data_IF_430357682329
#
_entry.id   IF_430357682329
#
_cell.length_a   1.000
_cell.length_b   1.000
_cell.length_c   1.000
_cell.angle_alpha   90.00
_cell.angle_beta   90.00
_cell.angle_gamma   90.00
#
_symmetry.space_group_name_H-M   'P 1'
#
loop_
_entity.id
_entity.type
_entity.pdbx_description
1 polymer ?
#
# COMPACT_ATOMS: atom_id res chain seq x y z
N UNK A 1 4.04 1.94 -24.31
CA UNK A 1 4.72 1.35 -22.57
C UNK A 1 4.59 0.57 -21.81
N UNK A 2 5.94 0.04 -21.80
CA UNK A 2 5.85 -1.02 -20.61
C UNK A 2 5.38 -1.40 -19.39
N UNK A 3 4.50 -2.54 -18.76
CA UNK A 3 3.86 -2.10 -17.35
C UNK A 3 4.44 -3.70 -16.91
N UNK A 4 5.38 -3.14 -15.34
CA UNK A 4 5.24 -4.52 -14.62
C UNK A 4 4.28 -4.55 -13.58
N UNK A 5 3.45 -5.34 -13.39
CA UNK A 5 3.01 -5.59 -12.43
C UNK A 5 3.46 -6.29 -11.33
N UNK A 6 3.29 -6.31 -10.07
CA UNK A 6 4.08 -6.52 -9.03
C UNK A 6 2.97 -7.72 -7.95
N UNK A 7 3.83 -8.76 -7.23
CA UNK A 7 2.57 -8.85 -6.43
C UNK A 7 3.40 -9.36 -5.39
N UNK A 8 4.01 -8.98 -4.19
CA UNK A 8 4.90 -9.40 -2.93
C UNK A 8 3.63 -10.23 -2.34
N UNK A 9 3.40 -11.63 -1.55
CA UNK A 9 2.92 -12.40 -1.30
C UNK A 9 3.62 -13.44 -0.18
N UNK A 10 2.88 -14.25 0.67
CA UNK A 10 3.32 -15.09 1.86
C UNK A 10 2.02 -16.25 2.07
N UNK A 11 2.59 -17.20 2.17
CA UNK A 11 1.19 -18.31 2.26
C UNK A 11 -0.06 -18.04 2.32
N UNK A 12 -0.56 -17.62 1.15
CA UNK A 12 -1.91 -17.09 0.13
C UNK A 12 -1.94 -17.70 -1.13
N UNK A 13 -1.91 -18.95 -1.28
CA UNK A 13 -1.52 -19.70 -2.73
C UNK A 13 -3.06 -19.35 -3.39
N UNK A 14 -4.45 -19.34 -2.55
CA UNK A 14 -5.89 -19.27 -2.91
C UNK A 14 -5.79 -17.37 -3.67
N UNK A 15 -5.50 -16.82 -2.66
CA UNK A 15 -5.82 -15.17 -3.26
C UNK A 15 -4.41 -14.60 -4.04
N UNK A 16 -3.56 -14.69 -3.98
CA UNK A 16 -2.42 -14.76 -4.89
C UNK A 16 -3.02 -15.50 -6.71
N UNK A 17 -3.62 -16.54 -6.91
CA UNK A 17 -4.43 -17.23 -7.53
C UNK A 17 -5.75 -16.20 -8.40
N UNK A 18 -6.17 -15.74 -7.41
CA UNK A 18 -7.33 -15.29 -8.24
C UNK A 18 -6.73 -13.40 -8.55
N UNK A 19 -5.80 -13.22 -7.78
CA UNK A 19 -5.50 -11.91 -7.88
C UNK A 19 -4.88 -12.40 -9.50
N UNK A 20 -4.07 -13.27 -9.51
CA UNK A 20 -3.05 -13.76 -10.72
C UNK A 20 -3.99 -13.46 -12.06
N UNK A 21 -4.96 -14.14 -11.85
CA UNK A 21 -5.91 -14.66 -12.91
C UNK A 21 -6.96 -13.52 -13.42
N UNK A 22 -6.98 -12.50 -12.30
CA UNK A 22 -7.75 -11.04 -12.80
C UNK A 22 -6.76 -10.56 -13.54
N UNK A 23 -5.76 -10.52 -13.38
CA UNK A 23 -4.75 -9.46 -13.85
C UNK A 23 -4.31 -10.34 -15.12
N UNK A 24 -4.45 -11.41 -15.37
CA UNK A 24 -4.18 -11.68 -16.48
C UNK A 24 -5.48 -11.85 -17.71
N UNK A 25 -6.72 -11.48 -17.22
CA UNK A 25 -7.85 -11.28 -18.02
C UNK A 25 -8.33 -9.67 -18.06
N UNK A 26 -7.06 -8.80 -17.65
CA UNK A 26 -7.40 -7.57 -18.41
C UNK A 26 -7.35 -7.23 -19.46
N UNK A 27 -8.58 -6.56 -19.98
CA UNK A 27 -8.16 -5.68 -21.54
C UNK A 27 -7.22 -5.35 -22.06
N UNK A 28 -6.04 -5.00 -20.97
CA UNK A 28 -4.49 -5.11 -21.43
C UNK A 28 -3.95 -5.30 -20.14
N UNK A 29 -3.31 -6.64 -20.64
CA UNK A 29 -2.44 -7.18 -19.62
C UNK A 29 -1.39 -6.71 -19.34
N UNK A 30 -0.63 -6.68 -18.15
CA UNK A 30 0.80 -6.25 -17.89
C UNK A 30 1.32 -6.94 -18.80
N UNK A 31 2.97 -6.14 -19.61
CA UNK A 31 3.71 -7.32 -20.25
C UNK A 31 4.85 -8.12 -19.46
N UNK A 32 5.17 -7.88 -18.26
CA UNK A 32 5.40 -9.35 -17.04
C UNK A 32 4.59 -8.86 -16.22
N UNK A 33 4.32 -9.96 -15.19
CA UNK A 33 4.24 -9.84 -14.02
C UNK A 33 5.41 -10.61 -13.08
N UNK A 34 5.46 -9.93 -11.72
CA UNK A 34 6.66 -10.26 -10.98
C UNK A 34 5.65 -10.60 -9.80
N UNK A 35 6.02 -12.26 -8.96
CA UNK A 35 5.82 -12.32 -7.80
C UNK A 35 6.97 -12.66 -7.15
N UNK A 36 6.81 -12.12 -5.85
CA UNK A 36 7.73 -11.75 -4.88
C UNK A 36 7.39 -12.81 -3.50
N UNK A 37 7.32 -14.13 -3.56
CA UNK A 37 6.43 -15.00 -2.68
C UNK A 37 7.36 -15.56 -1.56
N UNK A 38 7.37 -15.10 -0.81
CA UNK A 38 8.62 -15.19 0.84
C UNK A 38 7.70 -16.03 1.30
N UNK A 39 6.60 -17.66 1.09
CA UNK A 39 6.21 -18.22 1.55
C UNK A 39 7.08 -19.53 2.20
N UNK A 40 6.92 -20.25 3.15
CA UNK A 40 7.47 -21.32 3.37
C UNK A 40 7.63 -22.91 2.55
N UNK A 41 6.70 -22.57 1.55
CA UNK A 41 6.09 -23.88 0.72
C UNK A 41 6.64 -23.36 -0.92
N UNK A 42 6.19 -24.32 -1.52
CA UNK A 42 5.85 -23.74 -3.54
C UNK A 42 4.41 -24.13 -3.49
N UNK A 43 3.43 -24.14 -2.84
CA UNK A 43 1.93 -24.04 -3.23
C UNK A 43 1.55 -23.12 -3.87
N UNK A 44 2.44 -21.65 -3.74
CA UNK A 44 1.68 -20.60 -4.41
C UNK A 44 2.24 -20.73 -5.79
N UNK A 45 3.69 -20.83 -6.24
CA UNK A 45 3.98 -21.28 -7.14
C UNK A 45 3.58 -22.32 -8.53
N UNK A 46 2.95 -23.26 -7.28
CA UNK A 46 2.41 -24.47 -8.46
C UNK A 46 1.49 -23.75 -8.94
N UNK A 47 0.30 -22.89 -8.27
CA UNK A 47 -0.68 -22.99 -8.47
C UNK A 47 -0.77 -21.45 -9.51
N UNK A 48 0.26 -20.46 -9.35
CA UNK A 48 0.49 -19.78 -10.80
C UNK A 48 0.69 -20.35 -12.24
N UNK A 49 1.81 -20.99 -11.93
CA UNK A 49 2.16 -21.62 -12.82
C UNK A 49 1.02 -22.41 -13.80
N UNK A 50 -0.14 -22.83 -12.96
CA UNK A 50 -0.91 -23.67 -13.57
C UNK A 50 -2.52 -22.47 -14.71
N UNK A 51 -1.75 -21.25 -14.26
CA UNK A 51 -2.47 -19.83 -14.64
C UNK A 51 -2.08 -19.54 -15.93
N UNK A 52 -0.49 -19.96 -16.27
CA UNK A 52 -0.06 -19.32 -17.42
C UNK A 52 0.43 -20.31 -18.37
N UNK A 53 -0.32 -20.75 -19.30
CA UNK A 53 -0.39 -20.93 -20.91
C UNK A 53 0.91 -20.27 -21.60
N UNK A 54 1.19 -21.16 -22.77
CA UNK A 54 2.02 -20.73 -23.65
C UNK A 54 2.08 -19.69 -24.45
N UNK A 55 0.90 -19.06 -25.01
CA UNK A 55 0.15 -18.18 -25.93
C UNK A 55 -0.02 -17.06 -25.00
N UNK A 56 0.46 -16.61 -23.83
CA UNK A 56 -0.07 -15.51 -22.66
C UNK A 56 1.22 -14.31 -23.51
N UNK A 57 0.93 -12.68 -23.60
CA UNK A 57 1.28 -12.11 -23.78
C UNK A 57 2.05 -11.68 -22.54
N UNK A 58 1.83 -11.84 -21.06
CA UNK A 58 2.48 -11.72 -20.00
C UNK A 58 3.60 -12.12 -19.30
N UNK A 59 4.91 -11.79 -19.77
CA UNK A 59 6.08 -12.59 -18.75
C UNK A 59 5.86 -12.83 -17.64
N UNK A 60 6.29 -14.05 -16.92
CA UNK A 60 6.28 -14.38 -15.65
C UNK A 60 7.55 -14.40 -15.00
N UNK A 61 7.84 -13.49 -13.94
CA UNK A 61 9.22 -13.14 -13.38
C UNK A 61 8.70 -13.79 -11.77
N UNK A 62 8.83 -15.04 -11.55
CA UNK A 62 8.36 -15.82 -10.29
C UNK A 62 10.05 -15.64 -9.61
N UNK A 63 9.57 -14.92 -8.32
CA UNK A 63 10.29 -15.60 -6.92
C UNK A 63 10.20 -15.87 -5.74
N UNK A 64 10.52 -17.25 -5.44
CA UNK A 64 10.20 -17.62 -4.17
C UNK A 64 11.73 -17.52 -3.82
N UNK A 65 11.47 -16.63 -2.60
CA UNK A 65 12.53 -16.72 -1.44
C UNK A 65 12.43 -16.08 0.07
N UNK A 66 11.75 -17.51 0.84
CA UNK A 66 11.48 -16.94 2.27
C UNK A 66 12.41 -16.37 3.10
N UNK A 67 13.30 -16.00 2.84
CA UNK A 67 14.71 -14.61 3.31
C UNK A 67 14.20 -13.61 2.78
N UNK A 68 13.24 -13.24 2.08
CA UNK A 68 12.91 -11.82 1.73
C UNK A 68 11.95 -11.60 3.37
N UNK A 69 12.68 -10.45 4.21
CA UNK A 69 11.49 -10.41 5.33
C UNK A 69 10.89 -8.91 5.26
N UNK A 70 9.95 -9.47 4.68
CA UNK A 70 8.36 -8.22 5.34
C UNK A 70 8.14 -7.23 3.73
N UNK A 71 7.20 -6.54 3.65
CA UNK A 71 6.49 -6.31 2.71
C UNK A 71 7.46 -5.31 1.94
N UNK A 72 8.10 -4.60 2.86
CA UNK A 72 9.09 -3.15 1.64
C UNK A 72 10.34 -4.19 1.18
N UNK A 73 10.85 -5.01 1.81
CA UNK A 73 11.66 -5.59 1.42
C UNK A 73 11.66 -6.56 0.00
N UNK A 74 10.33 -7.39 0.09
CA UNK A 74 9.93 -7.68 -1.05
C UNK A 74 9.44 -6.51 -2.50
N UNK A 75 8.72 -5.60 -2.50
CA UNK A 75 8.67 -4.46 -3.02
C UNK A 75 10.10 -4.04 -3.89
N UNK A 76 11.17 -3.53 -3.01
CA UNK A 76 12.19 -3.71 -3.19
C UNK A 76 13.04 -4.50 -4.28
N UNK A 77 12.63 -6.05 -3.64
CA UNK A 77 13.42 -7.31 -4.34
C UNK A 77 12.43 -7.20 -5.96
N UNK A 78 11.14 -6.51 -5.70
CA UNK A 78 10.56 -6.63 -7.45
C UNK A 78 10.93 -4.99 -7.96
N UNK A 79 10.96 -4.44 -7.41
CA UNK A 79 11.97 -3.21 -8.34
C UNK A 79 13.39 -3.45 -9.02
N UNK A 80 14.27 -4.05 -7.94
CA UNK A 80 15.57 -4.40 -8.66
C UNK A 80 15.36 -5.02 -9.95
N UNK A 81 14.34 -5.93 -10.42
CA UNK A 81 13.75 -7.12 -11.36
C UNK A 81 12.94 -6.26 -12.56
N UNK A 82 12.37 -5.18 -12.14
CA UNK A 82 10.96 -4.90 -12.96
C UNK A 82 12.14 -4.56 -14.25
N UNK A 83 11.79 -4.64 -15.45
CA UNK A 83 12.16 -3.97 -16.51
C UNK A 83 10.58 -2.97 -17.10
N UNK A 84 9.57 -2.49 -16.89
CA UNK A 84 8.24 -1.96 -17.36
C UNK A 84 8.77 -0.43 -16.75
N UNK A 85 8.07 0.29 -17.59
CA UNK A 85 8.94 1.46 -17.56
C UNK A 85 7.35 2.54 -16.44
N UNK A 86 6.52 1.73 -16.43
CA UNK A 86 6.06 1.49 -15.04
C UNK A 86 5.85 -0.21 -14.24
N UNK A 87 6.04 0.81 -13.22
CA UNK A 87 5.56 -0.62 -11.44
C UNK A 87 4.43 -0.03 -11.33
N UNK A 88 3.68 -1.35 -11.32
CA UNK A 88 2.08 -0.96 -10.79
C UNK A 88 2.78 -2.27 -9.38
N UNK A 89 1.86 -1.85 -8.38
CA UNK A 89 1.96 -2.59 -7.02
C UNK A 89 0.61 -2.80 -7.22
N UNK A 90 0.07 -4.57 -6.98
CA UNK A 90 -0.79 -5.21 -6.18
C UNK A 90 -0.82 -6.09 -4.86
N UNK A 91 -1.90 -5.78 -4.25
CA UNK A 91 -1.80 -6.82 -3.23
C UNK A 91 -2.66 -8.34 -3.53
N UNK A 92 -1.89 -9.45 -2.75
CA UNK A 92 -2.41 -10.55 -3.33
C UNK A 92 -4.07 -10.89 -3.19
N UNK A 93 -4.56 -10.18 -2.46
CA UNK A 93 -6.32 -10.27 -1.92
C UNK A 93 -7.11 -9.36 -2.80
N UNK A 94 -6.57 -8.54 -3.95
CA UNK A 94 -7.15 -8.03 -4.81
C UNK A 94 -7.55 -8.79 -6.26
N UNK A 95 -8.87 -8.15 -6.62
CA UNK A 95 -9.50 -8.46 -8.05
C UNK A 95 -9.77 -7.30 -8.71
N UNK A 96 -9.07 -7.35 -10.15
CA UNK A 96 -8.98 -6.09 -10.69
C UNK A 96 -10.72 -5.92 -11.84
N UNK A 97 -11.34 -5.04 -11.69
CA UNK A 97 -12.25 -5.08 -12.75
C UNK A 97 -10.89 -5.04 -14.36
N UNK A 98 -11.89 -5.34 -15.21
CA UNK A 98 -11.24 -5.56 -16.47
C UNK A 98 -10.40 -4.40 -17.23
N UNK A 99 -10.79 -3.17 -17.17
CA UNK A 99 -10.29 -1.68 -17.41
C UNK A 99 -9.45 -1.64 -16.32
N UNK A 100 -8.61 -2.18 -15.64
CA UNK A 100 -7.85 -1.56 -13.83
C UNK A 100 -6.61 -1.00 -14.85
N UNK A 101 -5.76 -1.77 -15.41
CA UNK A 101 -4.09 -1.84 -16.30
C UNK A 101 -4.36 -0.92 -17.34
N UNK A 102 -5.26 -0.90 -18.18
CA UNK A 102 -5.82 -0.26 -19.01
C UNK A 102 -5.97 1.72 -18.52
N UNK A 103 -6.78 1.79 -17.80
CA UNK A 103 -6.81 3.24 -16.73
C UNK A 103 -5.63 3.23 -16.65
N UNK A 104 -5.07 2.68 -15.70
CA UNK A 104 -3.71 3.01 -15.43
C UNK A 104 -2.99 3.44 -16.42
N UNK A 105 -2.49 2.49 -17.88
CA UNK A 105 -1.68 3.39 -18.84
C UNK A 105 -2.02 4.47 -19.12
N UNK A 106 -3.43 4.78 -19.46
CA UNK A 106 -3.93 6.01 -19.93
C UNK A 106 -3.74 7.42 -19.23
N UNK A 107 -3.67 7.18 -17.77
CA UNK A 107 -2.95 8.06 -16.82
C UNK A 107 -1.99 8.49 -17.26
N UNK A 108 -0.72 8.13 -17.28
CA UNK A 108 0.22 8.13 -17.68
C UNK A 108 0.49 8.30 -19.35
N UNK A 109 0.00 8.06 -20.31
CA UNK A 109 0.11 8.42 -21.07
C UNK A 109 -0.49 9.94 -21.66
N UNK A 110 -1.71 10.51 -20.71
CA UNK A 110 -2.28 11.72 -21.12
C UNK A 110 -1.90 12.45 -20.49
N UNK A 111 -0.84 12.24 -19.27
CA UNK A 111 -0.53 12.87 -18.44
C UNK A 111 1.00 12.81 -18.13
N UNK A 112 2.13 13.31 -19.09
CA UNK A 112 3.46 12.89 -19.44
C UNK A 112 4.19 13.22 -17.92
N UNK A 113 3.51 14.21 -17.50
CA UNK A 113 4.29 14.41 -16.51
C UNK A 113 3.86 14.10 -14.86
N UNK A 114 3.32 13.06 -14.81
CA UNK A 114 2.65 12.37 -14.11
C UNK A 114 3.41 10.84 -13.79
N UNK A 115 4.05 11.09 -12.55
CA UNK A 115 5.23 10.03 -11.73
C UNK A 115 4.25 9.26 -11.05
N UNK A 116 3.39 9.22 -10.48
CA UNK A 116 2.38 8.29 -9.50
C UNK A 116 1.09 8.26 -10.12
N UNK A 117 0.71 6.92 -10.05
CA UNK A 117 -0.71 6.76 -9.59
C UNK A 117 -1.65 5.69 -9.31
N UNK A 118 -2.39 6.09 -8.71
CA UNK A 118 -3.25 4.67 -7.31
C UNK A 118 -4.70 4.59 -8.49
N UNK A 119 -5.14 3.40 -8.34
CA UNK A 119 -6.62 3.28 -8.44
C UNK A 119 -7.33 3.06 -7.23
N UNK A 120 -8.67 3.05 -7.51
CA UNK A 120 -9.26 3.00 -6.67
C UNK A 120 -10.36 1.72 -5.64
N UNK A 121 -10.26 1.18 -4.60
CA UNK A 121 -10.89 -0.14 -3.97
C UNK A 121 -12.46 -0.08 -3.93
N UNK A 122 -13.51 -0.39 -4.51
CA UNK A 122 -14.78 -0.10 -4.85
C UNK A 122 -15.61 -1.16 -3.89
N UNK A 123 -15.16 -2.26 -2.89
CA UNK A 123 -15.94 -2.50 -2.34
C UNK A 123 -15.87 -2.39 -1.33
N UNK A 124 -15.13 -0.99 -0.85
CA UNK A 124 -15.30 -0.81 0.31
C UNK A 124 -16.45 -0.01 1.14
N UNK A 125 -16.89 0.13 2.39
CA UNK A 125 -18.09 0.48 2.92
C UNK A 125 -17.57 2.07 2.96
N UNK A 126 -18.73 2.94 2.22
CA UNK A 126 -18.46 4.82 2.03
C UNK A 126 -18.86 5.00 3.92
N UNK A 127 -17.46 5.46 4.00
CA UNK A 127 -17.42 6.34 5.45
C UNK A 127 -18.48 7.25 5.94
N UNK A 128 -19.58 7.44 7.07
CA UNK A 128 -20.08 8.07 7.35
C UNK A 128 -19.38 9.82 7.28
N UNK A 129 -20.00 10.65 6.69
CA UNK A 129 -19.32 11.99 6.96
C UNK A 129 -18.59 12.14 8.12
N UNK A 130 -19.39 12.65 8.81
CA UNK A 130 -18.81 12.70 10.78
C UNK A 130 -17.91 11.87 11.17
N UNK A 131 -17.24 10.40 10.56
CA UNK A 131 -16.20 9.78 10.75
C UNK A 131 -15.46 10.37 10.12
N UNK A 132 -15.42 10.53 8.95
CA UNK A 132 -14.58 11.02 8.11
C UNK A 132 -13.73 12.68 8.77
N UNK A 133 -14.51 13.90 9.14
CA UNK A 133 -14.21 15.04 10.11
C UNK A 133 -13.46 14.41 11.07
N UNK A 134 -13.95 13.63 11.61
CA UNK A 134 -13.77 13.31 13.40
C UNK A 134 -11.84 12.62 12.85
N UNK A 135 -11.92 11.58 11.83
CA UNK A 135 -10.50 11.05 11.28
C UNK A 135 -9.54 12.56 10.99
N UNK A 136 -9.89 13.31 10.19
CA UNK A 136 -8.97 13.96 9.59
C UNK A 136 -9.00 15.37 10.96
N UNK A 137 -9.68 15.26 11.81
CA UNK A 137 -9.95 16.05 13.01
C UNK A 137 -8.54 15.28 13.55
N UNK A 138 -8.50 14.23 13.95
CA UNK A 138 -7.23 13.32 14.68
C UNK A 138 -5.86 13.43 13.68
N UNK A 139 -6.02 13.20 12.81
CA UNK A 139 -4.84 12.82 11.42
C UNK A 139 -4.79 13.97 10.67
N UNK A 140 -3.81 15.33 11.45
CA UNK A 140 -3.88 16.54 10.89
C UNK A 140 -2.18 16.48 10.60
N UNK A 141 -1.96 17.44 9.80
CA UNK A 141 -0.08 17.92 9.45
C UNK A 141 0.11 16.72 8.52
N UNK A 142 1.00 16.29 9.40
CA UNK A 142 2.20 15.03 8.73
C UNK A 142 1.51 13.77 8.79
N UNK A 143 0.11 13.68 9.38
CA UNK A 143 -0.25 12.25 9.09
C UNK A 143 -1.53 12.95 8.89
N UNK A 144 -2.04 13.76 8.10
CA UNK A 144 -3.14 14.08 6.78
C UNK A 144 -3.28 12.96 5.61
N UNK A 145 -4.00 12.38 5.81
CA UNK A 145 -4.55 11.07 4.90
C UNK A 145 -5.48 11.27 4.35
N UNK A 146 -5.03 11.89 2.72
CA UNK A 146 -6.52 12.67 1.48
C UNK A 146 -7.27 10.96 1.28
N UNK A 147 -6.58 10.09 1.09
CA UNK A 147 -7.47 8.85 0.34
C UNK A 147 -8.46 8.45 1.16
N UNK A 148 -8.74 9.02 2.74
CA UNK A 148 -10.25 8.89 3.28
C UNK A 148 -11.29 9.79 2.88
N UNK A 149 -11.96 8.91 2.25
CA UNK A 149 -13.27 9.70 1.83
C UNK A 149 -12.92 9.40 0.39
N UNK A 150 -12.25 9.37 -0.40
CA UNK A 150 -11.97 8.88 -1.75
C UNK A 150 -12.46 7.85 -2.35
N UNK A 151 -11.98 6.64 -1.59
CA UNK A 151 -12.46 5.11 -1.64
C UNK A 151 -14.16 5.02 -1.29
N UNK A 152 -14.86 4.25 -2.04
CA UNK A 152 -16.27 4.45 -1.77
C UNK A 152 -17.20 5.68 -2.63
N UNK A 153 -16.46 6.81 -2.63
CA UNK A 153 -17.21 7.75 -3.00
C UNK A 153 -17.27 7.74 -4.66
N UNK A 154 -16.23 7.60 -5.28
CA UNK A 154 -15.57 7.44 -6.53
C UNK A 154 -16.91 6.68 -7.37
N UNK A 155 -18.29 6.55 -7.35
CA UNK A 155 -18.80 5.75 -8.01
C UNK A 155 -19.54 6.46 -9.90
N UNK A 156 -18.64 6.14 -10.75
CA UNK A 156 -18.77 6.50 -12.20
C UNK A 156 -17.50 6.29 -12.90
N UNK A 157 -17.94 6.35 -14.37
CA UNK A 157 -16.92 6.41 -15.10
C UNK A 157 -16.50 7.93 -16.18
N UNK A 158 -15.42 7.69 -16.56
CA UNK A 158 -15.07 8.69 -17.25
C UNK A 158 -14.43 10.18 -15.98
N UNK A 159 -14.17 10.31 -14.69
CA UNK A 159 -14.23 10.76 -13.20
C UNK A 159 -12.51 11.36 -13.68
N UNK A 160 -12.43 12.68 -13.70
CA UNK A 160 -10.89 13.31 -13.79
C UNK A 160 -10.05 12.56 -12.83
N UNK A 161 -8.75 12.72 -12.71
CA UNK A 161 -7.59 12.44 -11.97
C UNK A 161 -7.94 13.62 -10.70
N UNK A 162 -8.06 12.89 -9.63
CA UNK A 162 -7.66 12.99 -8.19
C UNK A 162 -6.30 13.28 -7.54
N UNK A 163 -5.54 14.26 -7.59
CA UNK A 163 -4.70 14.77 -7.07
C UNK A 163 -4.55 14.49 -5.30
N UNK A 164 -3.18 13.54 -5.11
CA UNK A 164 -3.31 12.91 -4.14
C UNK A 164 -1.35 12.93 -3.45
N UNK A 165 -1.50 13.09 -2.60
CA UNK A 165 -0.23 13.15 -1.78
C UNK A 165 0.51 11.88 -1.57
N UNK A 166 -0.63 11.06 -1.53
CA UNK A 166 -0.30 9.26 -0.94
C UNK A 166 -1.00 8.74 -2.21
N UNK A 167 -0.38 7.37 -2.11
CA UNK A 167 -0.35 6.38 -2.86
C UNK A 167 -0.89 4.80 -1.88
N UNK A 168 -2.08 4.26 -2.18
CA UNK A 168 -2.24 3.20 -1.56
C UNK A 168 -1.00 2.38 -2.17
N UNK A 169 -0.81 1.88 -1.15
CA UNK A 169 0.68 0.72 -1.46
C UNK A 169 0.35 -0.83 -2.10
N UNK A 170 -0.98 -1.22 -2.15
CA UNK A 170 -1.39 -2.50 -2.82
C UNK A 170 -2.46 -2.15 -4.10
N UNK A 171 -2.09 -0.85 -4.58
CA UNK A 171 -3.11 -0.56 -5.85
C UNK A 171 -2.05 0.71 -6.47
N UNK A 172 -1.10 0.77 -6.61
CA UNK A 172 -0.16 2.21 -7.33
C UNK A 172 0.50 1.47 -8.06
N UNK A 173 0.74 2.48 -8.56
CA UNK A 173 2.03 2.66 -10.18
C UNK A 173 2.59 3.72 -10.15
N UNK A 174 4.05 3.70 -10.33
CA UNK A 174 5.03 4.68 -10.72
C UNK A 174 5.67 4.56 -11.91
N UNK A 175 6.25 5.30 -12.36
CA UNK A 175 7.14 5.54 -13.15
C UNK A 175 8.70 4.66 -12.53
N UNK A 176 9.29 4.26 -13.26
CA UNK A 176 10.53 3.76 -12.82
C UNK A 176 11.50 4.67 -12.21
N UNK A 177 11.81 5.61 -12.75
CA UNK A 177 12.63 6.50 -12.68
C UNK A 177 12.42 6.82 -10.87
N UNK A 178 11.10 6.47 -10.62
CA UNK A 178 10.84 7.50 -9.06
C UNK A 178 11.50 6.64 -8.11
N UNK A 179 11.77 5.17 -8.59
CA UNK A 179 12.78 4.13 -7.64
C UNK A 179 14.24 4.73 -7.79
N UNK A 180 15.11 5.10 -8.86
CA UNK A 180 15.78 5.15 -9.41
C UNK A 180 16.31 6.83 -8.16
N UNK A 181 15.33 7.26 -7.55
CA UNK A 181 15.39 8.99 -7.24
C UNK A 181 15.07 8.39 -5.18
N UNK A 182 14.19 7.70 -4.88
CA UNK A 182 13.50 7.45 -3.64
C UNK A 182 13.37 5.97 -3.63
N UNK A 183 14.54 5.03 -3.22
CA UNK A 183 14.34 3.68 -2.72
C UNK A 183 13.47 3.59 -1.62
N UNK A 184 13.04 2.35 -1.67
CA UNK A 184 12.11 2.14 -0.35
C UNK A 184 13.13 1.77 0.97
N UNK A 185 12.43 2.41 1.81
CA UNK A 185 13.23 1.98 3.49
C UNK A 185 12.90 0.81 4.31
N UNK A 186 13.65 0.05 3.53
CA UNK A 186 13.70 -1.13 3.98
C UNK A 186 14.70 -1.71 5.92
N UNK A 187 15.55 -0.47 5.77
CA UNK A 187 16.13 -0.27 7.58
C UNK A 187 15.10 -0.09 8.16
N UNK A 188 14.34 0.91 8.05
CA UNK A 188 13.11 1.47 9.06
C UNK A 188 11.78 0.45 9.37
N UNK A 189 11.86 -0.33 8.02
CA UNK A 189 10.77 -1.46 7.32
C UNK A 189 9.48 -0.94 8.05
N UNK A 190 8.49 -0.02 7.85
CA UNK A 190 7.60 0.14 8.21
C UNK A 190 6.63 -0.61 7.69
N UNK A 191 5.57 -1.22 7.70
CA UNK A 191 4.88 -2.60 6.90
C UNK A 191 3.15 -1.80 6.81
N UNK A 192 2.66 -0.94 7.89
CA UNK A 192 1.44 -0.24 7.88
C UNK A 192 1.55 1.07 7.21
N UNK A 193 2.83 1.65 7.57
CA UNK A 193 2.71 3.05 6.74
C UNK A 193 3.81 2.81 5.83
N UNK A 194 4.18 1.97 5.10
CA UNK A 194 5.54 2.02 4.05
C UNK A 194 4.84 2.77 2.81
N UNK A 195 3.63 2.59 2.15
CA UNK A 195 2.87 3.81 1.39
C UNK A 195 3.04 5.34 1.98
N UNK A 196 2.46 5.32 2.85
CA UNK A 196 2.88 6.95 3.12
C UNK A 196 4.38 6.97 3.67
N UNK A 197 4.98 6.85 3.94
CA UNK A 197 6.12 6.84 3.92
C UNK A 197 7.06 6.96 2.50
N UNK A 198 6.65 6.59 1.62
CA UNK A 198 6.89 6.16 0.26
C UNK A 198 6.61 7.69 -0.39
N UNK A 199 5.68 7.66 -0.46
CA UNK A 199 4.47 8.73 -0.65
C UNK A 199 4.90 10.08 -0.39
N UNK A 200 5.43 10.17 1.25
CA UNK A 200 5.73 11.40 1.18
C UNK A 200 7.14 11.64 0.95
N UNK A 201 8.17 10.79 0.94
CA UNK A 201 9.38 11.24 0.26
C UNK A 201 9.51 11.60 -1.22
N UNK A 202 8.70 10.82 -1.71
CA UNK A 202 8.55 11.06 -3.38
C UNK A 202 7.72 12.47 -3.56
N UNK A 203 7.10 12.41 -2.85
CA UNK A 203 6.62 14.23 -3.03
C UNK A 203 7.20 15.32 -2.90
N UNK A 204 7.63 15.12 -1.39
CA UNK A 204 8.85 16.19 -1.45
C UNK A 204 10.66 16.42 -2.09
N UNK A 205 10.52 15.14 -2.72
CA UNK A 205 11.35 14.99 -4.01
C UNK A 205 10.97 15.64 -5.46
N UNK A 206 9.46 15.26 -5.91
CA UNK A 206 9.25 15.49 -7.09
C UNK A 206 8.01 16.43 -7.16
N UNK A 207 7.66 17.00 -6.13
CA UNK A 207 6.32 17.76 -5.54
C UNK A 207 5.36 17.17 -6.09
N UNK A 208 4.10 18.01 -6.66
CA UNK A 208 2.98 17.34 -6.72
C UNK A 208 1.75 16.27 -7.97
N UNK A 209 3.43 15.46 -8.32
CA UNK A 209 3.06 14.73 -8.94
C UNK A 209 2.24 13.52 -9.44
N UNK A 210 1.39 13.02 -8.44
CA UNK A 210 0.82 12.01 -7.95
C UNK A 210 -0.92 11.95 -7.93
N UNK A 211 -1.45 11.20 -8.35
CA UNK A 211 -2.65 11.14 -8.83
C UNK A 211 -3.47 9.79 -8.17
N UNK A 212 -5.02 9.89 -7.61
CA UNK A 212 -5.95 9.23 -7.89
C UNK A 212 -6.68 8.84 -9.19
N UNK A 213 -6.65 7.32 -9.94
CA UNK A 213 -7.78 7.50 -10.99
C UNK A 213 -8.92 6.59 -10.75
N UNK A 214 -10.09 7.33 -10.34
CA UNK A 214 -11.16 6.77 -10.32
C UNK A 214 -11.65 5.92 -11.21
N UNK A 215 -11.05 5.27 -12.50
CA UNK A 215 -11.63 5.11 -13.33
C UNK A 215 -10.49 3.53 -13.33
N UNK A 216 -9.31 3.64 -12.56
CA UNK A 216 -8.84 2.34 -12.21
C UNK A 216 -9.29 1.09 -11.29
N UNK A 217 -10.25 0.84 -11.00
CA UNK A 217 -11.34 0.30 -10.14
C UNK A 217 -10.91 -0.98 -9.85
N UNK A 218 -10.58 -1.62 -8.65
CA UNK A 218 -10.73 -3.22 -7.90
C UNK A 218 -11.30 -3.72 -6.83
N UNK A 219 -11.62 -4.64 -6.20
CA UNK A 219 -12.13 -4.95 -4.99
C UNK A 219 -10.94 -5.57 -4.03
N UNK A 220 -10.64 -5.44 -3.09
CA UNK A 220 -9.80 -5.94 -1.80
C UNK A 220 -10.59 -6.19 -1.05
N UNK A 221 -10.63 -7.69 -0.89
CA UNK A 221 -11.23 -9.37 -0.27
C UNK A 221 -10.39 -9.14 0.88
N UNK A 222 -9.40 -8.66 1.55
CA UNK A 222 -8.95 -8.42 2.83
C UNK A 222 -8.76 -10.00 3.57
N UNK A 223 -8.10 -10.71 2.81
CA UNK A 223 -7.45 -12.02 3.56
C UNK A 223 -7.35 -12.07 5.06
N UNK A 224 -8.27 -13.01 5.94
CA UNK A 224 -8.09 -13.29 7.07
C UNK A 224 -6.59 -14.04 7.63
N UNK A 225 -5.81 -14.19 6.27
CA UNK A 225 -4.67 -14.75 6.47
C UNK A 225 -3.27 -13.77 6.88
N UNK A 226 -2.64 -13.97 7.68
CA UNK A 226 -1.44 -14.06 8.58
C UNK A 226 -1.36 -12.11 9.14
N UNK A 227 -3.03 -11.99 9.87
CA UNK A 227 -3.16 -10.89 10.11
C UNK A 227 -3.14 -10.78 11.98
N UNK A 228 -1.98 -10.15 12.13
CA UNK A 228 -2.83 -9.67 13.89
C UNK A 228 -3.27 -10.18 13.94
N UNK A 229 -3.32 -9.88 15.42
CA UNK A 229 -4.38 -10.11 16.84
C UNK A 229 -4.53 -8.39 17.29
N UNK A 230 -5.60 -7.98 17.41
CA UNK A 230 -6.51 -6.79 17.54
C UNK A 230 -4.91 -5.96 18.33
N UNK A 231 -4.24 -6.29 19.60
CA UNK A 231 -3.23 -6.11 20.46
C UNK A 231 -2.17 -5.64 19.62
N UNK A 232 -1.82 -6.67 18.74
CA UNK A 232 -0.44 -6.71 18.28
C UNK A 232 -0.53 -5.58 17.41
N UNK A 233 -1.48 -5.59 16.54
CA UNK A 233 -2.00 -4.21 15.83
C UNK A 233 -1.79 -3.29 16.35
N UNK A 234 -2.35 -2.97 17.49
CA UNK A 234 -2.17 -1.88 17.83
C UNK A 234 -0.80 -1.03 18.12
N UNK A 235 -0.31 -2.07 18.34
CA UNK A 235 1.15 -2.21 19.08
C UNK A 235 1.94 -1.75 17.85
N UNK A 236 2.50 -2.27 16.06
CA UNK A 236 2.55 -2.01 15.58
C UNK A 236 2.34 -0.21 15.17
N UNK A 237 0.67 -0.24 15.28
CA UNK A 237 0.60 0.97 14.94
C UNK A 237 0.61 2.30 15.31
N UNK A 238 0.70 1.86 16.63
CA UNK A 238 1.33 3.02 16.96
C UNK A 238 2.99 3.00 17.05
N UNK A 239 3.96 2.36 16.94
CA UNK A 239 5.19 2.36 16.74
C UNK A 239 5.68 3.02 15.52
N UNK A 240 4.83 2.13 14.58
CA UNK A 240 5.14 3.01 13.25
C UNK A 240 4.96 4.47 12.86
N UNK A 241 3.67 5.08 13.61
CA UNK A 241 3.50 6.52 13.92
C UNK A 241 4.48 6.75 14.37
N UNK A 242 4.96 6.65 15.34
CA UNK A 242 6.28 7.13 15.99
C UNK A 242 7.68 7.40 15.57
N UNK A 243 7.84 6.10 14.69
CA UNK A 243 8.84 5.92 13.92
C UNK A 243 8.81 7.31 12.86
N UNK A 244 7.20 7.12 12.07
CA UNK A 244 7.17 8.15 11.29
C UNK A 244 7.18 9.40 11.72
N UNK A 245 6.86 9.83 12.46
CA UNK A 245 6.83 11.29 13.51
C UNK A 245 8.83 11.58 13.31
N UNK A 246 9.68 10.56 13.98
CA UNK A 246 10.40 11.04 14.36
C UNK A 246 11.20 11.34 13.05
N UNK A 247 11.29 10.85 11.66
CA UNK A 247 11.66 10.74 9.95
C UNK A 247 11.00 12.24 9.92
N UNK A 248 10.07 12.96 10.86
CA UNK A 248 9.62 13.95 9.66
C UNK A 248 9.14 15.29 11.39
N UNK A 249 9.94 15.13 12.07
CA UNK A 249 9.34 15.66 13.85
C UNK A 249 10.12 17.39 13.13
N UNK A 250 10.86 17.54 12.16
CA UNK A 250 11.11 19.02 12.17
C UNK A 250 10.32 19.99 11.28
N UNK A 251 9.05 19.18 10.53
CA UNK A 251 8.14 19.66 10.15
C UNK A 251 7.32 20.63 11.13
N UNK A 252 6.51 21.97 10.32
CA UNK A 252 5.89 23.00 11.08
C UNK A 252 4.81 21.89 11.76
N UNK A 253 4.39 22.08 12.96
CA UNK A 253 3.19 21.55 13.74
C UNK A 253 3.28 20.29 13.80
N UNK A 254 4.14 19.42 13.75
CA UNK A 254 4.25 18.08 14.52
C UNK A 254 4.16 17.32 15.53
N UNK A 255 4.47 18.49 16.20
CA UNK A 255 4.22 17.83 17.81
C UNK A 255 3.09 18.20 17.89
N UNK A 256 2.44 19.33 17.83
CA UNK A 256 0.75 19.54 17.70
C UNK A 256 -0.29 18.36 17.06
N UNK A 257 0.54 18.02 16.12
CA UNK A 257 -0.48 16.87 15.01
C UNK A 257 -0.16 15.16 15.86
N UNK A 258 1.17 14.78 16.11
CA UNK A 258 1.23 14.12 17.02
C UNK A 258 0.52 13.74 18.48
N UNK A 259 -0.06 14.92 19.19
CA UNK A 259 -0.90 15.01 19.86
C UNK A 259 -1.86 14.48 19.93
N UNK A 260 -2.43 15.16 18.63
CA UNK A 260 -4.13 14.87 18.07
C UNK A 260 -3.83 13.77 17.97
N UNK A 261 -2.74 13.11 17.50
CA UNK A 261 -2.91 11.44 16.45
C UNK A 261 -2.86 10.64 17.77
N UNK A 262 -2.44 10.92 19.04
CA UNK A 262 -2.35 9.47 20.01
C UNK A 262 -3.56 9.76 21.08
N UNK A 263 -3.73 10.92 20.68
CA UNK A 263 -5.37 10.97 21.20
C UNK A 263 -6.66 10.30 20.69
N UNK A 264 -6.29 10.61 19.28
CA UNK A 264 -7.50 9.66 18.38
C UNK A 264 -7.35 8.51 18.47
N UNK A 265 -5.75 7.91 18.15
CA UNK A 265 -4.98 6.26 18.27
C UNK A 265 -5.85 5.66 19.56
N UNK A 266 -6.06 6.45 20.88
CA UNK A 266 -6.33 6.19 22.10
C UNK A 266 -7.83 5.60 21.79
N UNK A 267 -8.73 6.63 21.67
CA UNK A 267 -10.06 6.23 21.38
C UNK A 267 -10.26 5.45 20.71
N UNK A 268 -9.46 4.95 19.61
CA UNK A 268 -9.76 4.10 18.69
C UNK A 268 -9.36 2.46 19.55
N UNK A 269 -8.09 2.47 20.22
CA UNK A 269 -7.78 1.21 21.14
C UNK A 269 -8.65 1.25 22.19
N UNK A 270 -9.48 2.06 22.81
CA UNK A 270 -10.47 2.12 23.85
C UNK A 270 -11.72 1.56 23.51
N UNK A 271 -12.56 2.09 21.91
CA UNK A 271 -13.31 1.39 21.09
C UNK A 271 -13.68 -0.07 20.66
N UNK A 272 -12.14 -0.19 20.18
CA UNK A 272 -11.96 -1.31 19.89
C UNK A 272 -11.76 -2.87 21.06
N UNK A 273 -11.84 -1.89 22.53
CA UNK A 273 -11.47 -3.01 23.66
C UNK A 273 -12.78 -3.44 24.06
N UNK A 274 -13.65 -2.11 24.23
CA UNK A 274 -14.90 -2.47 24.15
C UNK A 274 -15.55 -3.28 23.18
N UNK A 275 -15.38 -3.24 21.81
CA UNK A 275 -16.03 -3.90 21.15
C UNK A 275 -16.10 -5.55 21.02
N UNK A 276 -14.33 -5.41 21.67
CA UNK A 276 -13.85 -7.17 21.03
C UNK A 276 -14.10 -7.67 22.79
N UNK A 277 -14.50 -7.11 23.37
CA UNK A 277 -14.42 -7.06 25.80
C UNK A 277 -13.44 -7.47 25.86
N UNK A 278 -12.31 -7.02 25.68
CA UNK A 278 -10.51 -7.29 25.95
C UNK A 278 -10.25 -6.61 25.85
N UNK A 279 -9.01 -6.47 26.43
CA UNK A 279 -7.99 -5.00 27.20
C UNK A 279 -6.68 -5.05 26.29
N UNK A 280 -6.27 -5.95 25.76
CA UNK A 280 -5.43 -6.06 24.63
C UNK A 280 -5.25 -4.93 23.49
N UNK A 281 -6.11 -4.27 22.83
CA UNK A 281 -5.99 -3.46 22.18
C UNK A 281 -5.21 -2.15 22.88
N UNK A 282 -5.87 -1.53 24.19
CA UNK A 282 -5.58 -0.57 24.91
C UNK A 282 -3.77 -0.81 25.36
N UNK A 283 -3.64 -2.39 25.92
CA UNK A 283 -1.81 -2.52 26.30
C UNK A 283 -1.49 -2.73 24.64
N UNK A 284 -2.02 -2.96 23.39
CA UNK A 284 -0.80 -2.55 22.87
C UNK A 284 -0.78 -1.08 22.60
N UNK A 285 -1.51 -0.61 23.02
CA UNK A 285 -1.70 1.13 22.27
C UNK A 285 -0.24 1.32 23.30
N UNK A 286 0.00 1.39 24.59
CA UNK A 286 1.18 1.85 25.17
C UNK A 286 2.20 0.54 24.71
N UNK A 287 2.60 -0.82 24.73
CA UNK A 287 3.28 -1.17 24.34
C UNK A 287 4.05 -0.53 23.22
N UNK A 288 3.03 -0.02 22.01
CA UNK A 288 3.34 0.73 20.72
C UNK A 288 4.38 1.97 21.11
N UNK A 289 3.37 2.95 22.66
CA UNK A 289 4.16 4.01 22.85
C UNK A 289 5.69 3.80 23.08
N UNK A 290 6.00 2.82 23.64
CA UNK A 290 7.05 2.42 24.30
C UNK A 290 8.04 1.83 23.50
N UNK A 291 7.40 0.77 22.08
CA UNK A 291 8.63 0.65 21.28
C UNK A 291 8.74 1.54 20.23
N UNK A 292 7.72 2.41 20.30
CA UNK A 292 8.33 3.45 19.45
C UNK A 292 8.97 4.71 20.00
N UNK A 293 8.90 4.68 21.31
CA UNK A 293 9.90 6.06 21.86
C UNK A 293 10.95 5.32 22.00
N UNK A 294 11.63 4.20 22.11
CA UNK A 294 12.66 3.68 22.17
C UNK A 294 13.22 3.70 20.94
N UNK A 295 12.86 3.25 19.35
CA UNK A 295 12.89 2.45 18.37
C UNK A 295 14.46 3.92 17.79
N UNK A 296 15.02 3.58 17.63
CA UNK A 296 16.70 4.32 16.52
C UNK A 296 16.33 4.10 15.29
N UNK A 297 16.39 4.81 14.66
CA UNK A 297 16.03 5.25 13.16
C UNK A 297 17.25 4.99 12.55
N UNK A 298 17.26 4.27 11.50
CA UNK A 298 18.20 3.25 10.94
C UNK A 298 18.77 4.66 9.77
N UNK A 299 19.80 4.64 9.87
CA UNK A 299 20.28 5.47 8.14
C UNK A 299 19.52 5.12 7.20
N UNK A 300 19.26 6.23 6.11
CA UNK A 300 18.83 5.87 5.26
C UNK A 300 19.98 5.36 3.91
N UNK A 301 19.96 4.05 3.61
CA UNK A 301 20.91 4.08 2.91
C UNK A 301 20.79 4.84 1.57
N UNK A 302 21.96 5.36 1.04
CA UNK A 302 21.82 6.70 0.02
C UNK A 302 21.91 5.59 -1.81
#
# INVERSE_FOLDING_TARGET
>A
MLISAVIPTKNRPRDLANAVLSILTQSRPPDELLVIDQSADGESQRRVDALFAPARRTTLVYVHDPRIAGLVAAKRAAVARARGDIVCFLEDDVVLEPGYMLNIERGFVENPALLGCSGVVTNLPELPRYYQRLFHFFHRGIFHDARVGVHGATQGSGLPLIRSNYLSGGLSAYRRAVFEAIPFDVANNLFMLEDIDFSTRAVQHFGEQFCINPNARLEHHMSPLNRAVLGSRQRRKLREFLVFYKKRRRADGAGAALLLLLIGLLLEAAYQAVQARRLSPIAGYFLGLWDGARWQLAPQSQ
#
